data_IF_564714072068
#
_entry.id   IF_564714072068
#
_cell.length_a   1.000
_cell.length_b   1.000
_cell.length_c   1.000
_cell.angle_alpha   90.00
_cell.angle_beta   90.00
_cell.angle_gamma   90.00
#
_symmetry.space_group_name_H-M   'P 1'
#
loop_
_entity.id
_entity.type
_entity.pdbx_description
1 polymer ?
#
# COMPACT_ATOMS: atom_id res chain seq x y z
N UNK A 1 -25.30 32.92 38.66
CA UNK A 1 -25.71 33.11 36.74
C UNK A 1 -26.86 33.10 37.06
N UNK A 2 -27.07 34.16 36.41
CA UNK A 2 -28.63 34.62 36.27
C UNK A 2 -29.49 34.10 34.95
N UNK A 3 -30.42 33.38 35.30
CA UNK A 3 -31.28 32.16 33.85
C UNK A 3 -32.04 33.52 33.38
N UNK A 4 -32.28 33.54 32.20
CA UNK A 4 -32.62 34.30 31.23
C UNK A 4 -34.55 34.30 31.70
N UNK A 5 -35.26 35.16 31.76
CA UNK A 5 -36.63 35.48 32.30
C UNK A 5 -37.47 34.41 31.40
N UNK A 6 -37.23 34.04 29.98
CA UNK A 6 -37.99 33.34 29.28
C UNK A 6 -38.03 31.78 29.67
N UNK A 7 -37.23 31.32 30.35
CA UNK A 7 -36.94 30.01 30.87
C UNK A 7 -38.05 30.09 32.34
N UNK A 8 -38.59 31.09 32.77
CA UNK A 8 -39.52 30.58 33.85
C UNK A 8 -40.78 30.53 33.22
N UNK A 9 -41.27 30.67 32.18
CA UNK A 9 -42.86 30.18 31.20
C UNK A 9 -42.28 28.89 30.88
N UNK A 10 -41.40 28.01 30.48
CA UNK A 10 -41.37 27.09 29.85
C UNK A 10 -42.00 25.84 30.67
N UNK A 11 -41.44 25.81 31.77
CA UNK A 11 -41.64 24.97 33.37
C UNK A 11 -42.83 24.62 33.41
N UNK A 12 -43.69 25.49 33.70
CA UNK A 12 -45.47 25.39 33.79
C UNK A 12 -45.95 24.18 32.66
N UNK A 13 -45.77 24.83 31.49
CA UNK A 13 -46.05 24.29 30.23
C UNK A 13 -45.60 23.09 30.22
N UNK A 14 -44.71 22.83 30.03
CA UNK A 14 -44.03 21.07 30.57
C UNK A 14 -44.43 20.32 31.48
N UNK A 15 -45.01 20.86 32.49
CA UNK A 15 -45.18 20.30 33.86
C UNK A 15 -46.98 19.96 33.59
N UNK A 16 -47.64 20.73 32.88
CA UNK A 16 -49.26 20.49 32.64
C UNK A 16 -48.85 19.36 31.60
N UNK A 17 -48.20 19.34 30.28
CA UNK A 17 -48.12 17.91 29.60
C UNK A 17 -47.46 17.06 30.17
N UNK A 18 -46.72 17.44 31.42
CA UNK A 18 -46.77 15.86 32.16
C UNK A 18 -47.78 15.35 32.93
N UNK A 19 -48.28 16.30 33.58
CA UNK A 19 -49.07 15.97 34.41
C UNK A 19 -50.42 15.43 33.75
N UNK A 20 -50.81 15.85 32.42
CA UNK A 20 -52.14 15.54 31.32
C UNK A 20 -51.86 14.33 31.07
N UNK A 21 -50.51 13.93 30.22
CA UNK A 21 -50.04 12.48 29.67
C UNK A 21 -50.21 11.39 31.35
N UNK A 22 -50.00 11.63 32.33
CA UNK A 22 -49.86 10.55 33.77
C UNK A 22 -51.29 10.37 33.85
N UNK A 23 -52.92 10.74 33.41
CA UNK A 23 -54.48 10.01 33.62
C UNK A 23 -54.42 9.38 32.36
N UNK A 24 -53.87 8.88 31.37
CA UNK A 24 -54.07 7.67 30.87
C UNK A 24 -53.75 6.58 30.37
N UNK A 25 -52.94 6.33 31.09
CA UNK A 25 -52.08 4.67 31.29
C UNK A 25 -52.36 4.15 32.64
N UNK A 26 -53.08 2.95 31.68
CA UNK A 26 -53.25 2.03 33.30
C UNK A 26 -52.13 1.11 33.39
N UNK A 27 -52.68 0.66 34.78
CA UNK A 27 -51.49 0.91 35.90
C UNK A 27 -50.45 -0.68 35.65
N UNK A 28 -50.63 -1.40 34.20
CA UNK A 28 -49.84 -2.24 33.71
C UNK A 28 -48.73 -1.66 32.92
N UNK A 29 -48.92 -0.69 32.22
CA UNK A 29 -47.85 -0.37 31.15
C UNK A 29 -47.03 0.88 31.65
N UNK A 30 -47.00 1.07 32.58
CA UNK A 30 -46.10 1.76 33.23
C UNK A 30 -44.57 1.55 33.46
N UNK A 31 -44.55 0.06 34.17
CA UNK A 31 -43.26 -0.60 33.46
C UNK A 31 -43.07 -1.01 32.49
N UNK A 32 -43.73 -1.01 31.52
CA UNK A 32 -42.88 -1.11 29.97
C UNK A 32 -42.54 0.04 29.40
N UNK A 33 -43.85 1.13 30.24
CA UNK A 33 -43.49 2.38 29.11
C UNK A 33 -41.64 2.88 29.79
N UNK A 34 -41.28 2.64 30.58
CA UNK A 34 -40.10 3.19 31.51
C UNK A 34 -38.74 2.35 30.83
N UNK A 35 -39.21 1.23 30.61
CA UNK A 35 -38.32 -0.02 29.87
C UNK A 35 -37.85 0.20 28.47
N UNK A 36 -38.63 0.60 27.64
CA UNK A 36 -38.20 1.44 26.79
C UNK A 36 -37.59 2.29 26.01
N UNK A 37 -37.38 3.51 26.84
CA UNK A 37 -36.68 4.32 27.36
C UNK A 37 -35.06 4.08 27.59
N UNK A 38 -35.35 3.42 28.86
CA UNK A 38 -34.14 2.71 29.34
C UNK A 38 -33.35 2.03 28.59
N UNK A 39 -33.73 1.15 28.07
CA UNK A 39 -33.58 -0.14 27.17
C UNK A 39 -32.33 1.09 25.78
N UNK A 40 -33.21 1.85 25.35
CA UNK A 40 -32.64 2.67 24.23
C UNK A 40 -31.46 3.50 24.49
N UNK A 41 -31.47 3.67 25.89
CA UNK A 41 -30.38 5.12 26.50
C UNK A 41 -29.12 4.03 26.47
N UNK A 42 -29.52 2.67 26.98
CA UNK A 42 -28.61 1.83 27.21
C UNK A 42 -27.99 1.31 26.14
N UNK A 43 -28.54 1.27 25.10
CA UNK A 43 -28.32 0.63 23.86
C UNK A 43 -27.27 2.02 22.94
N UNK A 44 -28.13 3.17 23.18
CA UNK A 44 -26.92 4.04 22.74
C UNK A 44 -25.72 4.37 23.84
N UNK A 45 -25.67 3.98 24.84
CA UNK A 45 -24.47 4.14 25.48
C UNK A 45 -23.85 3.23 25.38
N UNK A 46 -24.12 1.77 25.11
CA UNK A 46 -23.22 1.11 24.41
C UNK A 46 -22.66 1.17 23.48
N UNK A 47 -23.60 1.42 22.54
CA UNK A 47 -22.86 1.86 20.92
C UNK A 47 -22.22 3.10 20.99
N UNK A 48 -21.94 4.43 22.21
CA UNK A 48 -21.15 5.10 22.06
C UNK A 48 -19.97 4.41 22.71
N UNK A 49 -19.91 3.96 23.75
CA UNK A 49 -18.43 2.83 24.05
C UNK A 49 -18.16 1.89 23.09
N UNK A 50 -18.80 1.28 22.43
CA UNK A 50 -18.23 0.52 20.99
C UNK A 50 -17.50 1.75 19.90
N UNK A 51 -18.67 2.70 19.66
CA UNK A 51 -17.69 3.91 18.77
C UNK A 51 -16.72 4.79 19.35
N UNK A 52 -16.31 4.42 20.49
CA UNK A 52 -15.45 5.23 21.59
C UNK A 52 -14.09 4.02 21.05
N UNK A 53 -14.15 2.36 21.26
CA UNK A 53 -13.57 1.72 21.23
C UNK A 53 -12.82 1.29 19.35
N UNK A 54 -13.70 1.76 18.64
CA UNK A 54 -13.79 1.64 17.18
C UNK A 54 -13.03 3.53 16.84
N UNK A 55 -12.83 4.10 17.52
CA UNK A 55 -12.37 5.44 17.76
C UNK A 55 -10.62 5.24 18.21
N UNK A 56 -10.39 4.56 19.06
CA UNK A 56 -9.26 3.96 19.74
C UNK A 56 -8.43 2.72 19.04
N UNK A 57 -9.30 2.35 17.57
CA UNK A 57 -8.11 1.38 16.87
C UNK A 57 -6.92 3.02 15.94
N UNK A 58 -6.38 3.89 16.89
CA UNK A 58 -5.23 4.25 15.90
C UNK A 58 -4.36 4.90 17.32
N UNK A 59 -3.86 3.60 18.00
CA UNK A 59 -2.67 3.46 18.93
C UNK A 59 -2.39 2.16 19.15
N UNK A 60 -2.65 1.16 18.87
CA UNK A 60 -1.16 0.23 18.95
C UNK A 60 0.20 0.46 18.09
N UNK A 61 0.28 1.49 17.68
CA UNK A 61 1.83 1.32 17.32
C UNK A 61 2.22 0.28 18.37
N UNK A 62 2.68 -0.40 17.66
CA UNK A 62 3.61 -1.76 18.36
C UNK A 62 5.03 -1.14 18.88
N UNK A 63 5.49 -0.06 19.81
CA UNK A 63 6.22 0.38 19.97
C UNK A 63 7.58 0.68 20.32
N UNK A 64 7.81 -0.62 19.68
CA UNK A 64 9.45 -1.40 19.79
C UNK A 64 9.59 -1.73 18.42
N UNK A 65 9.41 -1.29 17.65
CA UNK A 65 9.92 -2.02 16.38
C UNK A 65 11.07 -1.11 16.08
N UNK A 66 12.57 -1.36 15.66
CA UNK A 66 13.40 -0.70 15.77
C UNK A 66 13.17 -0.27 14.39
N UNK A 67 12.73 0.96 13.80
CA UNK A 67 13.09 1.57 12.53
C UNK A 67 14.86 1.34 12.07
N UNK A 68 15.15 0.43 11.47
CA UNK A 68 16.41 0.31 11.09
C UNK A 68 17.42 0.95 11.96
N UNK A 69 17.97 -0.17 12.72
CA UNK A 69 18.86 0.61 14.31
C UNK A 69 20.25 1.14 13.63
N UNK A 70 20.52 2.61 13.81
CA UNK A 70 21.31 3.09 13.53
C UNK A 70 22.48 2.41 14.69
N UNK A 71 24.20 2.11 14.32
CA UNK A 71 24.81 1.25 14.98
C UNK A 71 25.23 2.34 15.88
N UNK A 72 25.28 3.27 16.35
CA UNK A 72 25.63 4.21 17.83
C UNK A 72 24.74 4.26 18.39
N UNK A 73 25.53 3.45 19.70
CA UNK A 73 25.05 3.37 21.24
C UNK A 73 25.04 4.37 21.89
N UNK A 74 23.66 5.77 22.15
CA UNK A 74 24.11 6.61 23.36
C UNK A 74 22.91 6.21 24.00
N UNK A 75 23.39 5.67 25.33
CA UNK A 75 22.68 5.62 26.16
C UNK A 75 22.22 6.56 26.62
N UNK A 76 20.83 6.54 27.03
CA UNK A 76 19.47 6.90 28.49
C UNK A 76 18.11 6.76 28.33
N UNK A 77 18.16 6.16 29.28
CA UNK A 77 16.30 5.19 29.07
C UNK A 77 15.43 6.58 29.10
N UNK A 78 15.00 7.72 28.52
CA UNK A 78 14.10 8.89 28.64
C UNK A 78 13.70 9.05 27.27
N UNK A 79 14.43 8.81 26.16
CA UNK A 79 14.08 9.90 25.06
C UNK A 79 13.47 8.75 23.67
N UNK A 80 13.02 7.47 23.81
CA UNK A 80 12.65 6.78 23.01
C UNK A 80 11.80 6.98 21.68
N UNK A 81 11.07 8.06 21.91
CA UNK A 81 10.41 8.99 20.59
C UNK A 81 10.94 9.60 20.11
N UNK A 82 12.16 10.72 20.77
CA UNK A 82 12.85 11.47 20.23
C UNK A 82 13.98 10.90 19.61
N UNK A 83 14.61 9.76 19.44
CA UNK A 83 15.48 9.36 18.88
C UNK A 83 14.83 8.59 17.69
N UNK A 84 13.70 7.99 17.88
CA UNK A 84 12.96 7.40 17.13
C UNK A 84 12.48 8.45 15.66
N UNK A 85 12.24 10.13 16.08
CA UNK A 85 11.83 10.33 14.71
C UNK A 85 13.05 11.32 13.99
N UNK A 86 14.31 11.24 15.38
CA UNK A 86 15.67 11.69 14.66
C UNK A 86 15.89 10.84 13.55
N UNK A 87 15.79 9.43 14.02
CA UNK A 87 16.31 8.43 13.15
C UNK A 87 15.80 8.05 11.55
N UNK A 88 14.43 8.53 11.95
CA UNK A 88 13.49 8.78 10.90
C UNK A 88 13.65 10.18 9.64
N UNK A 89 13.96 11.14 10.21
CA UNK A 89 14.30 12.52 10.02
C UNK A 89 15.93 12.04 8.85
N UNK A 90 16.84 11.45 10.20
CA UNK A 90 17.95 11.53 9.40
C UNK A 90 18.06 10.23 8.41
N UNK A 91 17.26 9.34 8.05
CA UNK A 91 16.57 8.57 6.98
C UNK A 91 15.66 9.40 5.65
N UNK A 92 15.13 9.69 5.72
CA UNK A 92 13.96 10.48 5.42
C UNK A 92 15.06 11.74 4.64
N UNK A 93 16.09 12.42 4.99
CA UNK A 93 17.12 13.34 4.32
C UNK A 93 18.39 12.21 3.82
N UNK A 94 18.75 11.15 3.97
CA UNK A 94 19.77 10.41 2.88
C UNK A 94 18.60 9.72 1.79
N UNK A 95 17.58 9.66 2.26
CA UNK A 95 16.25 9.11 0.71
C UNK A 95 15.99 10.17 -0.07
N UNK A 96 15.95 11.04 0.54
CA UNK A 96 15.61 12.27 -0.68
C UNK A 96 17.35 12.95 -1.77
N UNK A 97 18.21 12.57 -0.77
CA UNK A 97 19.40 12.69 -1.46
C UNK A 97 19.76 11.65 -2.10
N UNK A 98 19.49 11.00 -2.28
CA UNK A 98 19.79 9.37 -2.75
C UNK A 98 18.80 9.43 -4.64
N UNK A 99 17.98 9.40 -4.33
CA UNK A 99 16.72 9.58 -4.94
C UNK A 99 16.45 11.35 -5.73
N UNK A 100 17.13 11.95 -5.44
CA UNK A 100 16.76 13.40 -6.16
C UNK A 100 15.31 14.02 -5.65
N UNK A 101 15.00 13.83 -4.50
CA UNK A 101 13.63 14.19 -3.94
C UNK A 101 13.59 15.55 -3.58
N UNK A 102 12.70 16.24 -4.35
CA UNK A 102 11.99 17.67 -4.03
C UNK A 102 10.99 17.98 -3.62
N UNK A 103 9.94 18.68 -2.35
CA UNK A 103 8.75 18.85 -2.49
C UNK A 103 8.24 20.36 -2.38
N UNK A 104 6.78 20.60 -2.86
CA UNK A 104 6.49 22.05 -3.47
C UNK A 104 6.48 22.74 -2.33
N UNK A 105 6.16 22.14 -1.19
CA UNK A 105 5.69 22.75 -0.11
C UNK A 105 5.79 21.83 1.45
N UNK A 106 5.83 22.37 2.56
CA UNK A 106 6.13 22.00 3.40
C UNK A 106 4.90 21.10 3.77
N UNK A 107 3.78 21.10 3.67
CA UNK A 107 3.11 20.17 3.92
C UNK A 107 2.84 19.00 3.15
N UNK A 108 3.45 19.09 1.40
CA UNK A 108 4.00 18.08 0.97
C UNK A 108 4.74 17.09 1.54
N UNK A 109 5.68 17.89 2.25
CA UNK A 109 7.16 16.85 3.19
C UNK A 109 6.65 16.67 4.06
N UNK A 110 5.98 16.95 4.91
CA UNK A 110 5.76 16.17 5.89
C UNK A 110 4.22 15.17 5.43
N UNK A 111 3.54 15.23 4.59
CA UNK A 111 2.55 14.05 3.96
C UNK A 111 3.99 12.85 3.17
N UNK A 112 4.82 13.43 2.83
CA UNK A 112 5.32 12.45 2.04
C UNK A 112 6.89 11.59 3.03
N UNK A 113 6.89 12.83 4.34
CA UNK A 113 7.53 12.20 5.66
C UNK A 113 6.65 11.12 6.13
N UNK A 114 5.11 11.37 6.39
CA UNK A 114 4.38 10.46 6.85
C UNK A 114 3.90 9.01 6.24
N UNK A 115 4.22 8.75 4.84
CA UNK A 115 4.40 7.75 4.13
C UNK A 115 5.63 7.06 4.21
N UNK A 116 6.82 8.04 4.10
CA UNK A 116 8.10 7.22 4.11
C UNK A 116 8.10 6.32 5.57
N UNK A 117 7.57 7.01 6.76
CA UNK A 117 7.41 6.39 8.13
C UNK A 117 6.87 4.69 7.97
N UNK A 118 5.64 5.21 7.38
CA UNK A 118 4.76 3.90 7.35
C UNK A 118 5.28 2.89 6.34
N UNK A 119 6.31 3.43 5.25
CA UNK A 119 6.61 2.03 4.36
C UNK A 119 7.98 1.27 5.05
N UNK A 120 8.35 2.29 5.63
CA UNK A 120 9.61 1.59 6.57
C UNK A 120 9.27 0.39 7.32
N UNK A 121 8.51 0.89 8.01
CA UNK A 121 7.09 0.14 9.25
C UNK A 121 7.26 -1.56 7.78
N UNK A 122 6.66 -0.86 7.29
CA UNK A 122 6.20 -1.97 6.38
C UNK A 122 7.04 -2.91 5.83
N UNK A 123 8.45 -2.44 5.50
CA UNK A 123 9.50 -2.94 5.01
C UNK A 123 9.84 -4.11 5.94
N UNK A 124 10.56 -3.19 7.56
CA UNK A 124 10.89 -4.17 8.70
C UNK A 124 10.12 -5.49 8.91
N UNK A 125 8.87 -5.42 8.90
CA UNK A 125 7.64 -6.02 8.87
C UNK A 125 7.91 -7.45 7.89
N UNK A 126 7.81 -6.80 6.71
CA UNK A 126 8.11 -7.86 5.14
C UNK A 126 9.77 -8.72 5.56
N UNK A 127 10.63 -8.12 5.94
CA UNK A 127 11.66 -8.47 6.15
C UNK A 127 12.22 -9.49 7.07
N UNK A 128 10.82 -9.56 8.57
CA UNK A 128 10.80 -10.52 9.24
C UNK A 128 10.37 -11.79 9.13
N UNK A 129 9.10 -11.91 7.77
CA UNK A 129 8.34 -12.49 7.17
C UNK A 129 8.41 -13.59 6.19
N UNK A 130 9.53 -12.90 5.20
CA UNK A 130 10.42 -13.22 4.15
C UNK A 130 11.68 -12.85 3.99
N UNK A 131 12.67 -13.95 4.76
CA UNK A 131 14.03 -14.01 5.10
C UNK A 131 14.21 -13.77 3.80
N UNK A 132 14.22 -14.41 2.90
CA UNK A 132 14.39 -14.98 1.57
C UNK A 132 14.93 -13.31 0.67
N UNK A 133 13.64 -12.62 0.55
CA UNK A 133 13.54 -11.47 0.48
C UNK A 133 14.87 -10.12 1.12
N UNK A 134 14.96 -9.41 0.74
CA UNK A 134 15.89 -7.46 0.92
C UNK A 134 14.52 -7.06 0.64
N UNK A 135 14.06 -6.10 1.61
CA UNK A 135 13.40 -5.18 2.22
C UNK A 135 14.23 -3.84 2.47
N UNK A 136 13.82 -2.99 1.91
CA UNK A 136 14.46 -1.30 2.10
C UNK A 136 14.32 -0.43 1.40
N UNK A 137 14.66 0.73 1.59
CA UNK A 137 14.23 2.14 0.96
C UNK A 137 14.45 1.87 -0.42
N UNK A 138 13.50 2.53 -1.06
CA UNK A 138 13.49 2.17 -2.51
C UNK A 138 12.84 4.03 -3.06
N UNK A 139 13.24 4.51 -4.58
CA UNK A 139 12.67 5.38 -4.98
C UNK A 139 11.35 5.76 -4.70
N UNK A 140 10.29 4.74 -4.47
CA UNK A 140 9.34 4.70 -4.22
C UNK A 140 8.72 4.62 -2.82
N UNK A 141 9.80 4.92 -1.82
CA UNK A 141 9.28 4.76 -0.28
C UNK A 141 8.45 5.98 0.09
N UNK A 142 8.40 7.18 -0.43
CA UNK A 142 7.64 7.94 -0.29
C UNK A 142 5.85 7.89 -0.60
N UNK A 143 5.53 6.96 -1.07
CA UNK A 143 4.59 7.02 -2.20
C UNK A 143 3.45 5.95 -1.58
N UNK A 144 2.20 6.24 -1.55
CA UNK A 144 0.97 5.21 -0.97
C UNK A 144 0.92 3.90 -1.82
N UNK A 145 0.34 3.08 -1.66
CA UNK A 145 0.19 2.11 -2.67
C UNK A 145 -0.80 2.40 -4.17
N UNK A 146 -1.66 3.82 -3.34
CA UNK A 146 -2.75 3.75 -4.37
C UNK A 146 -2.23 4.67 -5.56
N UNK A 147 -0.95 5.96 -4.88
CA UNK A 147 -0.18 6.32 -5.67
C UNK A 147 0.71 5.59 -6.72
N UNK A 148 1.30 4.81 -5.67
CA UNK A 148 1.90 3.80 -6.78
C UNK A 148 1.42 3.18 -8.01
N UNK A 149 0.14 2.84 -7.67
CA UNK A 149 -0.46 2.35 -8.56
C UNK A 149 -1.06 2.56 -9.84
N UNK A 150 -1.33 3.97 -9.35
CA UNK A 150 -2.19 4.73 -10.31
C UNK A 150 -1.03 5.42 -11.34
N UNK A 151 0.14 5.76 -11.20
CA UNK A 151 1.38 6.35 -11.51
C UNK A 151 2.41 5.14 -12.31
N UNK A 152 2.89 3.79 -12.18
CA UNK A 152 3.34 2.95 -12.70
C UNK A 152 2.89 2.14 -12.32
N UNK A 153 1.96 1.33 -12.37
CA UNK A 153 1.21 0.00 -12.65
C UNK A 153 0.29 0.43 -14.25
N UNK A 154 0.54 0.70 -15.49
CA UNK A 154 0.16 0.68 -17.01
C UNK A 154 -0.96 -0.63 -17.19
N UNK A 155 -1.61 -0.75 -16.62
CA UNK A 155 -2.76 -2.14 -16.73
C UNK A 155 -3.92 -1.57 -17.08
N UNK A 156 -4.04 -1.49 -18.29
CA UNK A 156 -5.31 -1.07 -19.00
C UNK A 156 -6.22 -2.49 -18.69
N UNK A 157 -6.79 -2.71 -18.14
CA UNK A 157 -8.18 -3.96 -18.13
C UNK A 157 -8.64 -3.97 -19.44
N UNK A 158 -8.63 -3.63 -20.44
CA UNK A 158 -9.14 -3.75 -21.46
C UNK A 158 -8.21 -4.21 -22.64
N UNK A 159 -7.24 -5.31 -22.19
CA UNK A 159 -6.51 -5.38 -23.50
C UNK A 159 -7.70 -6.51 -24.12
N UNK A 160 -7.99 -6.68 -25.25
CA UNK A 160 -8.69 -7.65 -26.28
C UNK A 160 -7.78 -8.07 -27.22
N UNK A 161 -7.29 -9.35 -27.04
CA UNK A 161 -6.56 -10.18 -27.99
C UNK A 161 -7.55 -9.31 -29.69
N UNK A 162 -6.28 -9.35 -30.56
CA UNK A 162 -6.88 -8.89 -31.78
C UNK A 162 -7.44 -10.37 -32.50
N UNK A 163 -8.66 -9.68 -33.22
CA UNK A 163 -9.58 -10.91 -33.57
C UNK A 163 -8.71 -11.79 -35.10
N UNK A 164 -7.47 -11.66 -35.38
CA UNK A 164 -6.88 -12.24 -36.02
C UNK A 164 -5.11 -13.14 -34.95
N UNK A 165 -5.21 -13.08 -34.06
CA UNK A 165 -4.36 -13.40 -33.17
C UNK A 165 -4.38 -15.80 -33.45
N UNK A 166 -3.41 -15.93 -33.95
CA UNK A 166 -3.69 -17.45 -33.74
C UNK A 166 -2.62 -17.71 -32.47
N UNK A 167 -3.12 -19.18 -32.37
CA UNK A 167 -2.55 -20.12 -31.02
C UNK A 167 -1.28 -20.65 -31.69
N UNK A 168 -0.75 -20.31 -30.34
CA UNK A 168 0.93 -20.80 -30.61
C UNK A 168 1.01 -22.68 -31.02
N UNK A 169 2.08 -23.22 -32.16
CA UNK A 169 1.93 -24.37 -31.60
C UNK A 169 3.01 -25.15 -30.25
N UNK A 170 2.36 -26.04 -30.05
CA UNK A 170 2.68 -26.50 -28.96
C UNK A 170 4.63 -26.60 -29.07
N UNK A 171 5.28 -27.00 -28.54
CA UNK A 171 6.74 -26.69 -28.54
C UNK A 171 7.28 -28.19 -27.88
N UNK A 172 8.02 -28.92 -28.05
CA UNK A 172 8.66 -30.17 -27.27
C UNK A 172 9.54 -29.36 -26.18
N UNK A 173 8.81 -30.08 -24.93
CA UNK A 173 9.87 -29.96 -23.68
C UNK A 173 10.69 -30.94 -22.54
N UNK A 174 11.21 -31.22 -24.04
CA UNK A 174 11.55 -32.88 -23.56
C UNK A 174 13.35 -32.57 -23.23
N UNK A 175 13.71 -31.64 -23.22
CA UNK A 175 15.43 -30.80 -23.22
C UNK A 175 15.13 -29.42 -22.25
N UNK A 176 14.45 -29.32 -21.73
CA UNK A 176 15.10 -27.53 -21.25
C UNK A 176 15.87 -27.89 -20.44
N UNK A 177 16.76 -26.41 -20.21
CA UNK A 177 17.44 -26.58 -19.03
C UNK A 177 16.76 -25.88 -18.04
N UNK A 178 18.09 -26.64 -16.86
CA UNK A 178 18.17 -25.83 -15.59
C UNK A 178 17.31 -24.17 -15.22
N UNK A 179 18.08 -23.84 -15.94
CA UNK A 179 17.98 -22.20 -15.55
C UNK A 179 18.37 -21.62 -16.82
N UNK A 180 18.02 -20.59 -17.59
CA UNK A 180 17.97 -19.59 -18.72
C UNK A 180 17.62 -18.50 -18.43
N UNK A 181 18.62 -17.83 -19.14
CA UNK A 181 18.73 -16.22 -18.86
C UNK A 181 19.26 -15.81 -20.07
N UNK A 182 17.68 -14.66 -20.48
CA UNK A 182 17.77 -14.20 -22.10
C UNK A 182 18.98 -12.84 -22.09
N UNK A 183 19.58 -12.33 -20.94
CA UNK A 183 20.48 -11.50 -20.67
C UNK A 183 21.63 -11.82 -20.99
N UNK A 184 22.34 -13.07 -20.90
CA UNK A 184 23.37 -14.07 -21.59
C UNK A 184 23.69 -14.27 -22.87
N UNK A 185 22.17 -13.85 -23.99
CA UNK A 185 22.04 -14.37 -25.25
C UNK A 185 21.74 -12.84 -25.91
N UNK A 186 22.18 -12.12 -25.34
CA UNK A 186 21.99 -10.54 -25.71
C UNK A 186 20.79 -10.50 -26.22
N UNK A 187 19.54 -10.97 -25.75
CA UNK A 187 18.08 -10.48 -25.93
C UNK A 187 17.62 -9.73 -24.89
N UNK A 188 18.24 -8.97 -23.95
CA UNK A 188 17.89 -7.88 -23.27
C UNK A 188 18.69 -6.95 -23.23
N UNK A 189 17.64 -5.93 -23.96
CA UNK A 189 18.82 -4.37 -23.19
C UNK A 189 18.93 -3.64 -21.81
N UNK A 190 19.25 -2.80 -21.66
CA UNK A 190 19.88 -2.20 -20.47
C UNK A 190 17.93 -1.88 -19.91
N UNK A 191 17.53 -1.85 -18.33
CA UNK A 191 17.22 -1.58 -17.90
C UNK A 191 16.42 0.01 -18.11
N UNK A 192 15.29 0.05 -18.68
CA UNK A 192 14.76 1.44 -18.63
C UNK A 192 13.80 1.73 -17.49
N UNK A 193 13.75 2.96 -17.54
CA UNK A 193 12.86 3.52 -16.36
C UNK A 193 11.79 4.27 -16.44
N UNK A 194 10.46 4.13 -16.52
CA UNK A 194 9.32 4.17 -17.31
C UNK A 194 8.89 5.33 -16.85
N UNK A 195 9.24 6.03 -15.77
CA UNK A 195 8.82 7.25 -15.27
C UNK A 195 7.46 7.41 -14.92
N UNK A 196 6.71 8.53 -14.33
CA UNK A 196 5.22 8.68 -14.38
C UNK A 196 4.51 8.85 -15.55
N UNK A 197 4.87 8.55 -16.35
CA UNK A 197 4.23 8.23 -17.56
C UNK A 197 2.45 8.03 -17.71
N UNK A 198 1.79 9.14 -17.57
CA UNK A 198 0.24 8.54 -17.99
C UNK A 198 -0.43 8.20 -19.43
N UNK A 199 0.71 8.14 -20.07
CA UNK A 199 1.20 7.57 -21.49
C UNK A 199 0.91 6.18 -21.42
N UNK A 200 -0.27 5.42 -21.59
CA UNK A 200 -0.87 4.12 -21.77
C UNK A 200 -0.87 4.58 -23.25
N UNK A 201 -0.44 3.70 -24.32
CA UNK A 201 0.00 3.17 -25.68
C UNK A 201 1.10 4.20 -26.28
N UNK A 202 2.14 3.55 -26.52
CA UNK A 202 2.95 2.99 -27.58
C UNK A 202 4.36 2.58 -27.55
N UNK A 203 5.28 2.22 -26.57
CA UNK A 203 6.33 1.89 -26.10
C UNK A 203 6.71 0.91 -26.67
N UNK A 204 5.55 -0.14 -26.83
CA UNK A 204 6.16 -1.69 -26.92
C UNK A 204 5.89 -2.33 -28.41
N UNK A 205 5.23 -1.40 -29.32
CA UNK A 205 5.55 -1.93 -30.94
C UNK A 205 6.43 -1.34 -31.99
N UNK A 206 7.34 -0.58 -31.57
CA UNK A 206 8.31 0.11 -32.77
C UNK A 206 9.82 -0.77 -32.28
N UNK A 207 9.92 -1.61 -31.14
CA UNK A 207 11.36 -1.47 -31.13
C UNK A 207 11.49 -3.15 -31.06
N UNK A 208 10.68 -4.25 -31.47
CA UNK A 208 10.43 -5.49 -32.28
C UNK A 208 10.88 -5.53 -33.44
N UNK A 209 10.90 -4.56 -34.06
CA UNK A 209 11.13 -4.93 -35.50
C UNK A 209 12.31 -4.42 -36.63
N UNK A 210 13.15 -3.63 -36.04
CA UNK A 210 14.26 -3.25 -36.16
C UNK A 210 15.25 -3.83 -35.94
N UNK A 211 16.12 -4.71 -36.30
CA UNK A 211 17.74 -5.19 -35.77
C UNK A 211 17.36 -6.83 -35.95
N UNK A 212 16.70 -7.06 -36.41
CA UNK A 212 17.17 -8.81 -36.82
C UNK A 212 17.58 -8.60 -38.27
N UNK A 213 19.15 -7.81 -38.10
CA UNK A 213 20.22 -8.45 -39.55
C UNK A 213 20.75 -9.33 -38.99
N UNK A 214 20.02 -10.10 -39.18
CA UNK A 214 21.18 -12.02 -39.93
C UNK A 214 22.35 -12.43 -39.21
N UNK A 215 21.65 -12.95 -37.10
CA UNK A 215 23.23 -13.52 -37.33
C UNK A 215 22.63 -15.26 -37.42
N UNK A 216 22.95 -15.77 -38.19
CA UNK A 216 23.15 -17.18 -38.60
C UNK A 216 24.06 -17.81 -37.51
N UNK A 217 24.20 -18.97 -36.88
CA UNK A 217 25.52 -19.56 -36.20
C UNK A 217 26.59 -20.64 -37.56
N UNK A 218 27.59 -20.45 -36.93
CA UNK A 218 28.37 -21.52 -37.27
C UNK A 218 27.71 -22.95 -37.67
N UNK A 219 27.21 -23.82 -38.71
CA UNK A 219 27.08 -25.27 -39.11
C UNK A 219 28.23 -26.05 -39.42
N UNK A 220 28.23 -26.13 -37.61
CA UNK A 220 29.63 -27.26 -37.57
C UNK A 220 29.29 -28.56 -38.29
N UNK A 221 29.78 -28.71 -40.13
CA UNK A 221 29.30 -30.10 -39.99
C UNK A 221 30.61 -30.98 -39.46
N UNK A 222 29.33 -32.16 -39.19
CA UNK A 222 30.38 -33.33 -38.71
C UNK A 222 31.49 -34.08 -39.62
N UNK A 223 32.87 -33.99 -39.06
CA UNK A 223 34.14 -35.04 -39.33
C UNK A 223 33.93 -36.26 -39.94
N UNK A 224 33.70 -36.59 -41.20
CA UNK A 224 33.27 -38.07 -41.51
C UNK A 224 34.04 -38.43 -42.92
N UNK A 225 34.95 -39.61 -42.56
CA UNK A 225 35.23 -40.80 -43.35
C UNK A 225 35.47 -40.65 -44.31
N UNK A 226 36.74 -41.49 -44.21
CA UNK A 226 37.46 -41.71 -45.97
C UNK A 226 37.20 -42.82 -46.87
N UNK A 227 37.19 -42.86 -48.01
CA UNK A 227 37.36 -44.10 -48.70
C UNK A 227 37.86 -44.12 -50.22
N UNK A 228 38.89 -45.24 -50.14
CA UNK A 228 39.96 -45.58 -51.11
C UNK A 228 39.13 -45.82 -52.84
N UNK A 229 39.49 -45.43 -53.49
CA UNK A 229 40.11 -46.25 -54.68
C UNK A 229 40.33 -45.43 -55.49
N UNK A 230 41.27 -45.80 -56.65
CA UNK A 230 41.22 -47.12 -57.45
C UNK A 230 40.95 -45.39 -59.02
N UNK A 231 41.93 -45.57 -60.10
CA UNK A 231 43.16 -46.11 -60.68
C UNK A 231 44.10 -44.78 -61.08
#
# INVERSE_FOLDING_TARGET
>A
MSYPHWFSHLLPVIFDIYTHLEKKVDSTDFAMALRFPLLFLSSLLIVVSCCYSAAVDSGNLDSNDPLIRQVVDHGDGAVAGDNELLNADHHFTIFKSKFSKSYASQEEHDHRFSVFKANLRRASRHQKLDPSAVHGVTQFSDLTPREFRNRFLGINRRLRLPSDAQEAPVLPTNYLPKDFDWRDHGAVTAVKNQQSVTSSSNSRVSEAATDVEEAEPPITRPVGRQHHRGD
#
